data_IF_433099492699
#
_entry.id   IF_433099492699
#
_cell.length_a   1.000
_cell.length_b   1.000
_cell.length_c   1.000
_cell.angle_alpha   90.00
_cell.angle_beta   90.00
_cell.angle_gamma   90.00
#
_symmetry.space_group_name_H-M   'P 1'
#
loop_
_entity.id
_entity.type
_entity.pdbx_description
1 polymer ?
#
# COMPACT_ATOMS: atom_id res chain seq x y z
N UNK A 1 -2.36 -12.72 8.33
CA UNK A 1 -2.96 -13.80 8.15
C UNK A 1 -2.11 -14.66 6.65
N UNK A 2 -1.72 -13.53 6.43
CA UNK A 2 -0.97 -14.15 4.73
C UNK A 2 0.85 -14.97 5.52
N UNK A 3 1.19 -13.80 6.32
CA UNK A 3 2.23 -14.46 6.71
C UNK A 3 2.60 -15.61 7.01
N UNK A 4 1.04 -16.17 8.13
CA UNK A 4 1.37 -17.51 8.64
C UNK A 4 1.14 -18.47 8.05
N UNK A 5 0.95 -18.18 6.56
CA UNK A 5 1.12 -18.93 5.22
C UNK A 5 2.64 -19.54 4.98
N UNK A 6 3.35 -18.48 5.40
CA UNK A 6 4.50 -18.57 4.79
C UNK A 6 5.58 -19.11 5.68
N UNK A 7 5.88 -20.34 5.29
CA UNK A 7 6.52 -21.39 6.10
C UNK A 7 7.92 -20.81 6.04
N UNK A 8 8.70 -19.68 5.39
CA UNK A 8 9.82 -19.39 4.97
C UNK A 8 9.97 -18.15 6.08
N UNK A 9 9.01 -17.75 6.29
CA UNK A 9 9.68 -16.18 7.44
C UNK A 9 9.52 -16.55 8.44
N UNK A 10 10.52 -15.95 8.80
CA UNK A 10 11.08 -16.12 10.35
C UNK A 10 11.54 -14.72 10.76
N UNK A 11 10.75 -13.65 9.97
CA UNK A 11 11.04 -12.28 11.25
C UNK A 11 9.51 -11.60 10.41
N UNK A 12 8.73 -10.93 11.42
CA UNK A 12 7.64 -9.95 10.91
C UNK A 12 7.52 -8.52 11.45
N UNK A 13 7.77 -7.59 10.82
CA UNK A 13 7.03 -6.61 11.84
C UNK A 13 6.71 -5.54 10.96
N UNK A 14 5.60 -4.42 11.47
CA UNK A 14 5.09 -3.39 10.52
C UNK A 14 4.86 -2.20 11.39
N UNK A 15 3.65 -1.47 10.64
CA UNK A 15 3.30 -0.24 11.76
C UNK A 15 1.87 -0.23 11.24
N UNK A 16 0.88 0.59 11.77
CA UNK A 16 -0.15 1.10 11.60
C UNK A 16 -0.41 2.38 12.35
N UNK A 17 -1.51 3.60 11.81
CA UNK A 17 -1.76 4.15 12.74
C UNK A 17 -2.40 3.93 13.95
N UNK A 18 -3.26 2.70 13.91
CA UNK A 18 -4.30 2.46 14.43
C UNK A 18 -3.62 1.77 15.67
N UNK A 19 -4.36 2.55 16.88
CA UNK A 19 -3.31 1.76 17.89
C UNK A 19 -4.81 0.02 18.08
N UNK A 20 -5.56 0.31 17.89
CA UNK A 20 -6.36 -0.92 17.90
C UNK A 20 -5.86 -2.02 17.06
N UNK A 21 -5.60 -1.41 15.92
CA UNK A 21 -4.90 -2.85 14.40
C UNK A 21 -3.91 -3.00 15.15
N UNK A 22 -3.10 -2.70 15.97
CA UNK A 22 -1.70 -2.52 15.92
C UNK A 22 -2.15 -3.45 17.53
N UNK A 23 -2.82 -3.69 18.32
CA UNK A 23 -3.05 -4.30 19.36
C UNK A 23 -3.90 -5.76 19.21
N UNK A 24 -4.65 -5.90 18.16
CA UNK A 24 -5.23 -6.53 17.23
C UNK A 24 -3.96 -7.67 16.60
N UNK A 25 -3.02 -6.85 15.92
CA UNK A 25 -1.71 -7.61 15.11
C UNK A 25 -0.89 -8.29 15.95
N UNK A 26 -0.73 -8.05 17.47
CA UNK A 26 0.29 -8.02 18.33
C UNK A 26 -0.44 -9.78 19.65
N UNK A 27 -1.80 -9.75 19.14
CA UNK A 27 -2.50 -10.94 19.33
C UNK A 27 -2.61 -11.98 18.33
N UNK A 28 -2.41 -12.01 17.39
CA UNK A 28 -2.26 -12.64 16.18
C UNK A 28 -1.11 -12.67 15.80
N UNK A 29 -0.19 -12.50 15.49
CA UNK A 29 0.83 -12.23 14.97
C UNK A 29 2.18 -12.45 16.01
N UNK A 30 2.98 -13.56 16.02
CA UNK A 30 4.18 -13.28 16.71
C UNK A 30 5.25 -12.42 16.29
N UNK A 31 5.23 -11.08 16.42
CA UNK A 31 5.55 -10.44 16.14
C UNK A 31 6.48 -9.29 16.68
N UNK A 32 7.77 -8.93 16.66
CA UNK A 32 8.35 -8.34 17.87
C UNK A 32 8.51 -6.78 17.52
N UNK A 33 8.40 -6.40 16.49
CA UNK A 33 8.19 -4.88 15.83
C UNK A 33 7.45 -4.54 15.47
N UNK A 34 6.12 -4.22 15.97
CA UNK A 34 4.89 -3.96 15.09
C UNK A 34 4.85 -2.16 16.32
N UNK A 35 4.44 -1.45 15.37
CA UNK A 35 4.41 0.08 15.94
C UNK A 35 3.61 0.35 15.78
N UNK A 36 2.42 1.29 16.50
CA UNK A 36 1.60 2.60 16.35
C UNK A 36 2.05 3.66 16.00
N UNK A 37 2.47 3.85 14.65
CA UNK A 37 2.38 5.34 14.06
C UNK A 37 2.34 5.32 12.47
N UNK A 38 2.48 6.91 12.55
CA UNK A 38 2.14 7.22 10.64
C UNK A 38 3.66 6.47 9.69
N UNK A 39 2.67 5.92 8.78
CA UNK A 39 3.56 5.30 7.62
C UNK A 39 5.28 5.81 7.38
N UNK A 40 4.98 7.61 7.30
CA UNK A 40 6.65 8.06 6.82
C UNK A 40 7.30 8.68 7.73
N UNK A 41 6.81 7.49 9.20
CA UNK A 41 7.50 8.17 10.33
C UNK A 41 8.33 6.84 10.68
N UNK A 42 8.38 5.90 10.13
CA UNK A 42 8.99 4.71 10.03
C UNK A 42 10.38 4.47 10.27
N UNK A 43 10.90 3.89 11.08
CA UNK A 43 12.50 4.04 11.03
C UNK A 43 13.01 3.01 10.27
N UNK A 44 13.90 3.14 9.20
CA UNK A 44 14.50 2.81 8.02
C UNK A 44 14.60 1.24 8.75
N UNK A 45 15.19 0.93 10.08
CA UNK A 45 15.73 0.00 10.66
C UNK A 45 15.07 -0.72 11.76
N UNK A 46 14.67 -1.94 12.06
CA UNK A 46 15.53 -3.08 10.80
C UNK A 46 15.02 -3.27 9.83
N UNK A 47 15.82 -3.52 8.81
CA UNK A 47 15.64 -4.12 7.57
C UNK A 47 15.41 -5.63 7.08
N UNK A 48 14.12 -5.24 6.40
CA UNK A 48 13.64 -6.88 5.98
C UNK A 48 13.72 -6.97 4.03
N UNK A 49 13.68 -8.49 4.42
CA UNK A 49 14.05 -8.91 2.82
C UNK A 49 12.99 -8.15 1.49
N UNK A 50 11.80 -8.51 2.36
CA UNK A 50 10.52 -6.98 1.53
C UNK A 50 9.33 -6.61 2.62
N UNK A 51 9.47 -5.57 2.02
CA UNK A 51 8.32 -4.35 2.60
C UNK A 51 7.54 -4.52 1.66
N UNK A 52 5.89 -4.79 2.38
CA UNK A 52 4.55 -4.84 1.86
C UNK A 52 3.88 -3.38 2.25
N UNK A 53 2.87 -3.13 1.64
CA UNK A 53 2.14 -2.30 1.62
C UNK A 53 1.23 -2.87 0.48
N UNK A 54 -0.46 -3.16 1.58
CA UNK A 54 -1.45 -3.77 0.68
C UNK A 54 -3.08 -3.22 1.07
N UNK A 55 -3.10 -2.36 0.06
CA UNK A 55 -4.47 -1.82 0.05
C UNK A 55 -4.61 -0.36 1.03
N UNK A 56 -3.49 0.23 1.13
CA UNK A 56 -3.31 1.23 2.10
C UNK A 56 -2.88 2.51 1.41
N UNK A 57 -2.48 2.64 0.51
CA UNK A 57 -1.98 3.81 -0.49
C UNK A 57 -3.47 4.63 -0.78
N UNK A 58 -4.25 4.25 -0.88
CA UNK A 58 -5.64 4.83 -1.67
C UNK A 58 -6.27 5.77 -0.32
N UNK A 59 -5.77 5.35 1.26
CA UNK A 59 -5.88 6.47 2.31
C UNK A 59 -5.05 7.26 2.19
N UNK A 60 -3.67 7.54 2.10
CA UNK A 60 -2.62 8.50 2.24
C UNK A 60 -3.33 9.78 2.01
N UNK A 61 -3.32 11.51 2.37
CA UNK A 61 -4.09 12.36 2.29
C UNK A 61 -3.24 12.95 1.23
N UNK A 62 -2.25 12.93 0.60
CA UNK A 62 -1.95 13.44 -1.23
C UNK A 62 -0.71 12.04 -1.22
N UNK A 63 -0.65 12.35 -2.79
CA UNK A 63 0.25 11.11 -3.39
C UNK A 63 1.64 11.58 -3.33
N UNK A 64 1.98 12.49 -2.98
CA UNK A 64 4.00 13.13 -2.25
C UNK A 64 3.74 12.69 -1.04
N UNK A 65 2.60 12.19 0.04
CA UNK A 65 2.94 11.46 1.10
C UNK A 65 3.17 10.36 0.90
N UNK A 66 2.08 9.53 0.14
CA UNK A 66 2.49 8.27 -0.49
C UNK A 66 3.91 8.14 -1.33
N UNK A 67 4.33 8.79 -1.75
CA UNK A 67 5.88 8.55 -2.30
C UNK A 67 6.71 8.84 -1.16
N UNK A 68 6.97 9.49 -0.09
CA UNK A 68 7.58 9.20 1.09
C UNK A 68 7.58 8.59 1.69
N UNK A 69 6.32 7.78 1.79
CA UNK A 69 6.47 6.46 2.02
C UNK A 69 6.61 5.12 1.43
N UNK A 70 6.99 5.26 -0.04
CA UNK A 70 7.59 4.49 -0.99
C UNK A 70 9.46 4.56 -0.18
N UNK A 71 9.26 5.74 -0.41
CA UNK A 71 11.31 5.87 -0.20
C UNK A 71 11.36 5.58 1.07
N UNK A 72 10.80 5.40 2.57
CA UNK A 72 10.46 4.91 3.43
C UNK A 72 11.01 3.10 3.41
N UNK A 73 9.97 2.71 2.82
CA UNK A 73 9.87 1.47 2.30
C UNK A 73 11.23 0.65 1.73
N UNK A 74 11.18 1.79 0.67
CA UNK A 74 12.81 1.03 0.01
C UNK A 74 13.72 1.42 0.56
N UNK A 75 14.24 2.19 1.44
CA UNK A 75 15.30 2.31 2.41
C UNK A 75 15.45 1.45 3.72
N UNK A 76 14.18 0.82 4.07
CA UNK A 76 13.76 -1.06 4.94
C UNK A 76 13.99 -1.91 4.15
N UNK A 77 14.06 -2.06 2.69
CA UNK A 77 13.83 -3.15 2.18
C UNK A 77 15.59 -3.43 1.99
N UNK A 78 15.43 -5.29 1.85
CA UNK A 78 16.82 -5.47 1.13
C UNK A 78 16.99 -6.14 -0.60
N UNK A 79 15.47 -6.61 -0.85
CA UNK A 79 15.46 -7.13 -1.86
C UNK A 79 14.13 -6.25 -2.89
N UNK A 80 13.27 -6.06 -1.91
CA UNK A 80 11.97 -5.46 -2.84
C UNK A 80 11.08 -5.13 -1.56
N UNK A 81 10.39 -3.95 -2.83
CA UNK A 81 9.31 -3.56 -2.50
C UNK A 81 8.09 -3.31 -2.90
N UNK A 82 6.76 -4.11 -2.25
CA UNK A 82 5.86 -4.63 -2.52
C UNK A 82 4.19 -3.99 -2.22
N UNK A 83 3.70 -3.08 -3.32
CA UNK A 83 2.34 -2.21 -3.02
C UNK A 83 1.45 -2.77 -4.06
N UNK A 84 0.60 -3.16 -3.22
CA UNK A 84 -0.75 -4.04 -3.79
C UNK A 84 -2.28 -2.64 -3.61
N UNK A 85 -3.03 -3.03 -4.41
CA UNK A 85 -4.16 -2.24 -4.80
C UNK A 85 -4.26 -0.46 -4.91
N UNK A 86 -3.35 0.24 -5.71
CA UNK A 86 -2.74 1.61 -5.76
C UNK A 86 -3.99 1.56 -6.70
N UNK A 87 -4.89 2.56 -6.19
CA UNK A 87 -5.97 3.82 -7.11
C UNK A 87 -4.88 4.27 -7.78
N UNK A 88 -5.49 3.69 -9.75
CA UNK A 88 -5.15 4.49 -10.74
C UNK A 88 -5.68 5.70 -11.23
N UNK A 89 -4.77 6.92 -11.20
CA UNK A 89 -5.64 8.05 -11.16
C UNK A 89 -5.84 8.25 -13.03
N UNK A 90 -5.60 7.45 -13.62
CA UNK A 90 -6.56 7.36 -15.22
C UNK A 90 -7.80 6.61 -15.33
N UNK A 91 -8.10 5.99 -14.14
CA UNK A 91 -9.07 5.43 -13.74
C UNK A 91 -10.42 6.18 -13.15
N UNK A 92 -10.06 7.41 -12.67
CA UNK A 92 -10.47 8.11 -11.39
C UNK A 92 -11.91 8.32 -11.39
N UNK A 93 -12.76 8.44 -12.73
CA UNK A 93 -13.67 9.12 -13.39
C UNK A 93 -14.17 8.42 -13.41
N UNK A 94 -13.70 6.66 -14.01
CA UNK A 94 -14.53 5.51 -14.22
C UNK A 94 -14.76 5.06 -12.56
N UNK A 95 -13.90 4.88 -11.80
CA UNK A 95 -14.14 4.76 -10.17
C UNK A 95 -15.24 5.55 -9.95
N UNK A 96 -15.04 6.85 -9.32
CA UNK A 96 -16.36 7.50 -8.96
C UNK A 96 -17.10 7.19 -9.62
N UNK A 97 -17.57 6.90 -10.83
CA UNK A 97 -18.78 6.76 -11.83
C UNK A 97 -19.79 5.70 -11.16
N UNK A 98 -18.68 4.76 -11.14
CA UNK A 98 -19.12 3.23 -10.74
C UNK A 98 -19.36 2.95 -9.18
N UNK A 99 -19.00 4.20 -8.33
CA UNK A 99 -19.29 4.04 -7.17
C UNK A 99 -20.20 4.77 -6.64
N UNK A 100 -20.85 5.94 -7.32
CA UNK A 100 -22.08 6.41 -7.10
C UNK A 100 -23.25 5.76 -7.79
N UNK A 101 -22.79 4.88 -8.62
CA UNK A 101 -24.18 3.94 -9.65
C UNK A 101 -24.21 3.06 -8.36
N UNK A 102 -23.12 2.36 -7.67
CA UNK A 102 -23.66 1.14 -6.90
C UNK A 102 -23.66 1.55 -5.05
N UNK A 103 -23.74 2.84 -4.99
CA UNK A 103 -23.70 3.35 -3.20
C UNK A 103 -24.62 4.46 -3.63
N UNK A 104 -25.83 4.38 -2.71
CA UNK A 104 -26.73 5.68 -2.60
C UNK A 104 -26.26 6.56 -1.97
N UNK A 105 -26.61 7.79 -2.37
CA UNK A 105 -25.86 9.75 -1.98
C UNK A 105 -24.14 9.25 -1.71
N UNK A 106 -24.02 8.25 -2.17
CA UNK A 106 -22.11 7.98 -2.24
C UNK A 106 -21.53 9.28 -2.00
N UNK A 107 -21.43 10.84 -2.57
CA UNK A 107 -20.71 11.80 -2.26
C UNK A 107 -21.13 12.60 -0.93
N UNK A 108 -22.35 12.45 -0.52
CA UNK A 108 -22.65 12.86 0.55
C UNK A 108 -22.21 11.90 2.12
N UNK A 109 -21.94 10.60 2.00
CA UNK A 109 -21.69 9.41 2.54
C UNK A 109 -20.45 9.37 2.84
N UNK A 110 -19.81 9.55 2.12
CA UNK A 110 -17.97 9.77 1.65
C UNK A 110 -17.32 11.17 1.59
N UNK A 111 -17.75 12.17 2.04
CA UNK A 111 -17.69 13.60 1.92
C UNK A 111 -16.27 13.44 2.99
N UNK A 112 -15.38 14.10 2.67
CA UNK A 112 -14.23 14.00 3.53
C UNK A 112 -13.59 12.93 3.27
N UNK A 113 -13.69 11.72 2.81
CA UNK A 113 -13.05 10.58 3.08
C UNK A 113 -12.83 10.22 1.22
N UNK A 114 -12.25 10.92 0.33
CA UNK A 114 -11.78 10.94 -0.74
C UNK A 114 -10.86 10.08 -0.27
N UNK A 115 -10.54 9.19 -1.64
CA UNK A 115 -9.80 7.86 -2.19
C UNK A 115 -8.25 8.97 -2.68
N UNK A 116 -7.32 8.17 -2.47
CA UNK A 116 -5.94 9.02 -3.04
C UNK A 116 -5.81 7.95 -4.13
N UNK A 117 -5.40 8.87 -5.55
CA UNK A 117 -5.24 8.02 -6.82
C UNK A 117 -3.58 8.53 -7.13
N UNK A 118 -2.80 7.81 -7.89
CA UNK A 118 -1.67 7.75 -7.91
C UNK A 118 -1.64 7.77 -9.86
N UNK A 119 -0.08 8.00 -10.45
CA UNK A 119 0.34 7.94 -11.63
C UNK A 119 1.19 6.87 -12.00
N UNK A 120 1.20 5.82 -12.44
CA UNK A 120 2.11 4.86 -12.81
C UNK A 120 4.04 5.78 -12.76
N UNK A 121 4.12 6.91 -13.66
CA UNK A 121 4.46 7.83 -13.63
C UNK A 121 5.98 7.87 -12.66
N UNK A 122 5.02 8.10 -11.12
CA UNK A 122 5.34 8.77 -10.38
C UNK A 122 6.48 7.82 -9.32
N UNK A 123 5.82 6.28 -9.92
CA UNK A 123 7.17 5.25 -9.33
C UNK A 123 8.05 5.00 -10.24
N UNK A 124 7.18 5.26 -11.42
CA UNK A 124 8.62 4.94 -12.71
C UNK A 124 10.24 6.34 -12.23
N UNK A 125 9.52 7.16 -12.01
CA UNK A 125 10.55 8.42 -11.53
C UNK A 125 11.26 8.15 -10.20
N UNK A 126 10.36 7.53 -9.16
CA UNK A 126 11.16 7.02 -8.09
C UNK A 126 12.27 5.89 -8.73
N UNK A 127 12.17 5.16 -9.20
CA UNK A 127 12.06 3.78 -9.65
C UNK A 127 14.02 4.18 -10.35
N UNK A 128 13.71 4.98 -11.57
CA UNK A 128 14.95 5.38 -12.02
C UNK A 128 15.87 6.22 -11.19
N UNK A 129 15.67 7.34 -10.58
CA UNK A 129 16.55 8.03 -8.82
C UNK A 129 17.17 7.03 -8.42
N UNK A 130 16.67 5.69 -7.77
CA UNK A 130 16.65 4.65 -6.91
C UNK A 130 17.65 3.64 -7.69
N UNK A 131 17.51 3.81 -8.74
CA UNK A 131 18.27 2.66 -10.03
C UNK A 131 17.33 1.56 -9.38
N UNK A 132 15.94 1.47 -9.23
CA UNK A 132 15.46 0.19 -9.36
C UNK A 132 14.64 -0.65 -10.49
N UNK A 133 14.23 -1.77 -10.22
CA UNK A 133 13.70 -2.41 -11.73
C UNK A 133 11.97 -2.10 -11.18
N UNK A 134 11.18 -1.29 -11.88
CA UNK A 134 9.81 -1.58 -11.51
C UNK A 134 8.66 -2.24 -12.53
N UNK A 135 7.99 -2.86 -11.94
CA UNK A 135 7.37 -3.76 -12.98
C UNK A 135 6.09 -3.55 -11.68
N UNK A 136 4.33 -3.13 -13.41
CA UNK A 136 3.41 -3.11 -12.53
C UNK A 136 2.95 -4.15 -13.42
N UNK A 137 1.62 -4.82 -12.24
CA UNK A 137 0.91 -5.65 -12.29
C UNK A 137 -0.41 -5.45 -12.73
N UNK A 138 -1.61 -5.90 -12.89
CA UNK A 138 -3.27 -5.82 -13.39
C UNK A 138 -3.11 -7.10 -11.79
N UNK A 139 -4.14 -6.55 -10.73
CA UNK A 139 -4.67 -7.79 -9.94
C UNK A 139 -5.56 -9.04 -10.92
N UNK A 140 -5.06 -10.04 -10.37
CA UNK A 140 -6.12 -11.26 -11.51
C UNK A 140 -7.02 -11.86 -11.17
N UNK A 141 -8.06 -11.00 -9.97
CA UNK A 141 -9.24 -11.32 -9.40
C UNK A 141 -10.45 -10.97 -9.84
N UNK A 142 -10.61 -11.76 -10.83
CA UNK A 142 -12.12 -11.44 -11.73
C UNK A 142 -13.17 -11.05 -11.08
N UNK A 143 -13.41 -11.89 -9.71
CA UNK A 143 -14.13 -11.68 -8.88
C UNK A 143 -14.35 -10.31 -7.63
N UNK A 144 -13.32 -9.50 -7.92
CA UNK A 144 -12.90 -8.30 -7.34
C UNK A 144 -13.56 -7.16 -7.97
N UNK A 145 -14.60 -6.42 -7.36
CA UNK A 145 -14.82 -5.40 -8.52
C UNK A 145 -13.91 -4.07 -8.91
N UNK A 146 -13.01 -4.05 -8.23
CA UNK A 146 -11.88 -2.64 -7.86
C UNK A 146 -10.89 -3.27 -8.77
N UNK A 147 -10.67 -4.50 -9.01
CA UNK A 147 -9.31 -5.01 -10.33
C UNK A 147 -9.12 -3.75 -11.13
N UNK A 148 -10.34 -3.61 -11.85
CA UNK A 148 -9.85 -2.63 -12.45
C UNK A 148 -9.31 -1.40 -12.95
N UNK A 149 -9.62 -0.90 -11.41
CA UNK A 149 -9.39 0.41 -10.70
C UNK A 149 -7.88 0.90 -10.33
N UNK A 150 -7.30 -0.12 -10.03
CA UNK A 150 -5.87 -0.21 -9.49
C UNK A 150 -4.92 -1.06 -10.18
N UNK A 151 -3.97 -1.10 -9.60
CA UNK A 151 -2.68 -1.88 -9.83
C UNK A 151 -1.76 -1.90 -9.17
N UNK A 152 -1.08 -3.17 -9.25
CA UNK A 152 0.18 -3.21 -8.47
C UNK A 152 1.73 -2.53 -8.77
N UNK A 153 2.16 -2.83 -7.67
CA UNK A 153 4.03 -1.80 -8.17
C UNK A 153 4.33 -2.90 -6.98
N UNK A 154 5.68 -3.48 -8.27
CA UNK A 154 6.83 -4.06 -7.32
C UNK A 154 8.00 -3.03 -7.74
N UNK A 155 9.00 -3.10 -6.73
CA UNK A 155 10.18 -2.54 -7.18
C UNK A 155 11.17 -3.18 -6.47
N UNK A 156 12.01 -3.50 -7.20
CA UNK A 156 13.32 -4.15 -6.75
C UNK A 156 14.80 -3.58 -7.03
N UNK A 157 15.59 -4.16 -6.04
CA UNK A 157 17.18 -3.57 -5.80
C UNK A 157 17.90 -4.71 -6.70
#
# INVERSE_FOLDING_TARGET
>A
YLFQQLKKVTQVGGCDYSQTQIALAKKILNANDLQCMEADQIAEKPVYDVVLSDSVFQYFQSPEYGMRVVEKMWNKAKKMVVITEIHDEEMKEEHLNHRRQCVENYDEKYKGLDKTFYTKEMFLQFADRARAKCEFVKPQNDLYWNNKYVFDCYLTK
#
